data_IF_004225610923
#
_entry.id   IF_004225610923
#
_cell.length_a   1.000
_cell.length_b   1.000
_cell.length_c   1.000
_cell.angle_alpha   90.00
_cell.angle_beta   90.00
_cell.angle_gamma   90.00
#
_symmetry.space_group_name_H-M   'P 1'
#
loop_
_entity.id
_entity.type
_entity.pdbx_description
1 polymer ?
#
# COMPACT_ATOMS: atom_id res chain seq x y z
N UNK A 1 18.24 5.81 19.76
CA UNK A 1 16.74 5.37 20.02
C UNK A 1 16.40 6.51 19.18
N UNK A 2 16.10 7.08 18.21
CA UNK A 2 14.75 7.68 17.88
C UNK A 2 13.50 7.30 18.11
N UNK A 3 13.18 8.51 19.10
CA UNK A 3 11.50 8.53 19.30
C UNK A 3 10.74 8.24 18.46
N UNK A 4 10.14 7.66 18.73
CA UNK A 4 8.21 6.79 17.95
C UNK A 4 7.77 8.73 17.42
N UNK A 5 8.21 9.06 16.62
CA UNK A 5 8.08 10.76 16.52
C UNK A 5 6.54 10.90 15.98
N UNK A 6 5.97 11.46 16.72
CA UNK A 6 5.07 12.09 17.01
C UNK A 6 4.02 12.52 15.30
N UNK A 7 3.26 11.01 15.39
CA UNK A 7 2.45 11.37 14.34
C UNK A 7 1.14 11.95 14.92
N UNK A 8 1.59 13.21 15.56
CA UNK A 8 0.58 14.34 16.42
C UNK A 8 -1.06 13.86 15.37
N UNK A 9 -2.03 13.69 15.84
CA UNK A 9 -3.29 14.18 15.76
C UNK A 9 -3.42 15.51 15.65
N UNK A 10 -3.02 15.95 14.56
CA UNK A 10 -3.46 17.50 14.25
C UNK A 10 -4.37 17.55 13.56
N UNK A 11 -5.63 17.48 14.19
CA UNK A 11 -6.77 17.58 13.55
C UNK A 11 -7.74 18.78 12.68
N UNK A 12 -6.14 19.32 12.04
CA UNK A 12 -6.37 20.38 11.38
C UNK A 12 -4.97 19.72 9.87
N UNK A 13 -5.05 19.01 9.90
CA UNK A 13 -4.15 18.42 8.38
C UNK A 13 -4.87 17.43 7.81
N UNK A 14 -4.49 17.91 6.34
CA UNK A 14 -5.19 16.98 5.30
C UNK A 14 -3.99 16.27 4.96
N UNK A 15 -4.50 15.21 4.10
CA UNK A 15 -3.29 13.62 3.50
C UNK A 15 -2.36 14.19 3.34
N UNK A 16 -2.88 15.24 2.14
CA UNK A 16 -1.10 16.00 1.36
C UNK A 16 -0.38 16.82 2.06
N UNK A 17 -0.48 17.39 3.00
CA UNK A 17 -0.07 18.36 4.02
C UNK A 17 0.83 17.60 4.86
N UNK A 18 0.42 16.10 5.37
CA UNK A 18 0.86 15.37 6.33
C UNK A 18 1.90 14.92 5.73
N UNK A 19 1.90 13.96 4.45
CA UNK A 19 2.99 13.82 3.28
C UNK A 19 4.16 14.44 3.36
N UNK A 20 3.84 15.96 2.62
CA UNK A 20 4.76 17.16 3.00
C UNK A 20 5.83 17.32 4.25
N UNK A 21 4.70 17.28 5.54
CA UNK A 21 5.71 17.22 6.21
C UNK A 21 6.12 15.82 7.18
N UNK A 22 5.89 14.97 6.84
CA UNK A 22 6.43 13.59 6.56
C UNK A 22 8.15 13.78 5.57
N UNK A 23 7.70 14.06 4.28
CA UNK A 23 8.84 14.22 3.34
C UNK A 23 9.83 15.22 3.74
N UNK A 24 9.38 15.96 4.29
CA UNK A 24 10.99 17.18 4.69
C UNK A 24 11.58 16.95 6.14
N UNK A 25 10.71 15.98 6.71
CA UNK A 25 12.01 14.97 7.75
C UNK A 25 12.74 14.05 7.27
N UNK A 26 12.39 13.48 6.19
CA UNK A 26 12.45 12.57 5.46
C UNK A 26 13.54 12.44 4.17
N UNK A 27 13.66 13.60 3.72
CA UNK A 27 13.85 13.84 2.61
C UNK A 27 14.98 13.08 1.61
N UNK A 28 16.38 12.30 1.77
CA UNK A 28 17.04 11.31 1.88
C UNK A 28 16.60 10.14 1.59
N UNK A 29 15.67 9.64 2.83
CA UNK A 29 14.86 8.25 2.67
C UNK A 29 14.20 7.93 1.17
N UNK A 30 14.45 6.97 1.28
CA UNK A 30 13.45 6.26 -0.29
C UNK A 30 12.43 6.14 0.44
N UNK A 31 11.21 6.46 -0.42
CA UNK A 31 9.99 6.19 0.10
C UNK A 31 9.51 5.37 -0.70
N UNK A 32 9.72 4.94 -2.29
CA UNK A 32 8.78 3.94 -2.92
C UNK A 32 10.09 3.25 -3.92
N UNK A 33 9.79 2.33 -3.78
CA UNK A 33 10.29 1.09 -4.68
C UNK A 33 9.52 0.09 -5.81
N UNK A 34 10.00 0.48 -6.81
CA UNK A 34 9.25 -0.59 -8.38
C UNK A 34 9.96 -1.81 -8.35
N UNK A 35 8.85 -2.61 -8.95
CA UNK A 35 9.40 -3.94 -9.58
C UNK A 35 10.25 -4.95 -7.77
N UNK A 36 9.99 -5.27 -6.91
CA UNK A 36 10.26 -5.59 -5.89
C UNK A 36 12.39 -5.14 -5.93
N UNK A 37 12.13 -3.79 -5.79
CA UNK A 37 13.76 -3.22 -5.72
C UNK A 37 14.63 -2.84 -6.72
N UNK A 38 13.95 -3.27 -7.96
CA UNK A 38 14.87 -3.45 -9.22
C UNK A 38 14.14 -2.08 -10.25
N UNK A 39 13.25 -1.91 -9.67
CA UNK A 39 12.43 -1.07 -10.83
C UNK A 39 13.30 1.13 -10.09
N UNK A 40 12.30 1.59 -11.16
CA UNK A 40 12.71 2.90 -10.17
C UNK A 40 12.36 3.19 -8.71
N UNK A 41 13.12 3.80 -8.41
CA UNK A 41 12.99 4.44 -6.46
C UNK A 41 12.75 5.75 -6.70
N UNK A 42 11.86 6.26 -5.81
CA UNK A 42 11.84 7.39 -5.16
C UNK A 42 11.95 8.04 -3.69
N UNK A 43 13.06 8.79 -3.57
CA UNK A 43 13.05 9.27 -2.03
C UNK A 43 12.20 10.16 -1.98
N UNK A 44 12.14 10.66 -0.58
CA UNK A 44 10.86 11.66 -0.24
C UNK A 44 10.53 12.50 -0.27
N UNK A 45 12.38 13.43 -1.08
CA UNK A 45 12.33 14.62 -2.09
C UNK A 45 11.99 14.71 -3.35
N UNK A 46 12.07 13.50 -4.05
CA UNK A 46 11.67 13.28 -5.51
C UNK A 46 10.07 12.69 -5.39
N UNK A 47 10.01 12.19 -4.28
CA UNK A 47 7.77 12.11 -3.92
C UNK A 47 7.69 13.19 -4.32
N UNK A 48 8.22 14.04 -3.00
CA UNK A 48 7.79 15.77 -2.89
C UNK A 48 7.52 16.28 -4.23
N UNK A 49 8.87 16.05 -4.64
CA UNK A 49 8.75 17.14 -5.99
C UNK A 49 7.91 16.66 -6.89
N UNK A 50 7.53 14.85 -7.34
CA UNK A 50 6.27 14.75 -7.86
C UNK A 50 4.93 14.84 -7.96
N UNK A 51 4.91 15.02 -6.43
CA UNK A 51 3.23 15.06 -6.24
C UNK A 51 3.04 16.84 -6.41
N UNK A 52 3.82 17.57 -6.21
CA UNK A 52 3.86 19.14 -6.17
C UNK A 52 3.92 19.63 -7.43
N UNK A 53 4.45 18.89 -8.23
CA UNK A 53 4.25 18.90 -9.66
C UNK A 53 3.18 18.92 -10.59
N UNK A 54 2.29 17.32 -10.24
CA UNK A 54 1.32 16.55 -10.81
C UNK A 54 0.19 17.82 -10.34
N UNK A 55 0.17 18.05 -8.90
CA UNK A 55 -0.89 19.42 -7.97
C UNK A 55 -1.35 20.11 -8.90
N UNK A 56 0.41 20.76 -9.33
CA UNK A 56 0.02 22.11 -9.86
C UNK A 56 -0.11 21.98 -11.55
N UNK A 57 -0.19 21.31 -12.65
CA UNK A 57 -0.93 21.15 -13.76
C UNK A 57 -2.28 20.31 -13.61
N UNK A 58 -2.59 19.57 -12.63
CA UNK A 58 -4.15 19.23 -12.66
C UNK A 58 -4.93 20.50 -12.02
N UNK A 59 -4.48 21.67 -11.25
CA UNK A 59 -5.07 22.52 -10.86
C UNK A 59 -5.52 23.95 -12.15
N UNK A 60 -4.57 23.67 -12.96
CA UNK A 60 -4.71 24.58 -14.46
C UNK A 60 -6.04 24.35 -14.68
N UNK A 61 -6.45 25.76 -15.49
CA UNK A 61 -8.10 26.20 -15.48
C UNK A 61 -9.00 25.13 -16.78
N UNK A 62 -8.15 24.56 -17.51
CA UNK A 62 -8.95 23.09 -18.43
C UNK A 62 -9.76 22.30 -17.59
N UNK A 63 -8.94 21.89 -16.20
CA UNK A 63 -9.76 20.83 -15.35
C UNK A 63 -10.26 22.02 -13.73
N UNK A 64 -10.29 22.90 -14.21
CA UNK A 64 -11.29 23.65 -12.66
C UNK A 64 -12.56 23.23 -12.55
N UNK A 65 -13.90 22.50 -13.35
CA UNK A 65 -14.55 21.92 -13.33
C UNK A 65 -14.42 20.55 -13.13
N UNK A 66 -13.29 19.85 -12.82
CA UNK A 66 -13.02 18.51 -12.37
C UNK A 66 -12.88 18.40 -11.04
N UNK A 67 -14.14 18.12 -10.12
CA UNK A 67 -13.78 17.67 -8.80
C UNK A 67 -13.13 16.32 -8.30
N UNK A 68 -13.58 15.37 -8.97
CA UNK A 68 -12.95 13.58 -8.92
C UNK A 68 -12.09 13.42 -10.21
N UNK A 69 -10.94 13.02 -10.14
CA UNK A 69 -10.06 12.05 -10.60
C UNK A 69 -9.98 10.61 -10.55
N UNK A 70 -10.15 9.76 -12.18
CA UNK A 70 -10.29 8.36 -11.66
C UNK A 70 -8.82 8.22 -11.95
N UNK A 71 -8.17 6.94 -11.00
CA UNK A 71 -6.54 6.53 -10.71
C UNK A 71 -7.16 4.59 -11.47
N UNK A 72 -6.73 4.52 -12.26
CA UNK A 72 -6.80 2.96 -12.81
C UNK A 72 -5.49 2.62 -13.34
N UNK A 73 -4.38 1.49 -12.19
CA UNK A 73 -3.24 1.53 -12.23
C UNK A 73 -3.08 -0.13 -11.80
N UNK A 74 -2.06 -0.70 -11.69
CA UNK A 74 -1.24 -1.67 -10.81
C UNK A 74 -0.71 -0.79 -9.47
N UNK A 75 -0.16 -1.88 -8.81
CA UNK A 75 0.71 -1.55 -7.62
C UNK A 75 2.19 -0.69 -8.52
N UNK A 76 2.36 0.19 -8.26
CA UNK A 76 3.15 0.48 -8.90
C UNK A 76 3.88 2.26 -8.16
N UNK A 77 5.09 2.44 -7.85
CA UNK A 77 5.29 3.97 -7.61
C UNK A 77 4.53 5.13 -8.24
N UNK A 78 4.04 4.75 -9.36
CA UNK A 78 3.16 5.96 -9.97
C UNK A 78 1.85 6.13 -9.43
N UNK A 79 1.31 5.05 -9.03
CA UNK A 79 0.22 5.27 -8.49
C UNK A 79 0.24 5.92 -7.21
N UNK A 80 0.86 5.89 -5.92
CA UNK A 80 0.73 7.02 -4.72
C UNK A 80 1.06 8.27 -5.25
N UNK A 81 2.45 8.85 -6.39
CA UNK A 81 2.40 9.84 -7.01
C UNK A 81 1.26 10.66 -7.70
N UNK A 82 0.47 9.47 -8.57
CA UNK A 82 -0.71 9.96 -8.56
C UNK A 82 -1.66 10.32 -7.63
N UNK A 83 -1.99 9.45 -7.34
CA UNK A 83 -3.19 9.74 -5.91
C UNK A 83 -2.61 10.83 -5.09
N UNK A 84 -1.73 11.21 -4.57
CA UNK A 84 -1.49 12.45 -4.23
C UNK A 84 -1.23 13.94 -4.75
N UNK A 85 -0.85 13.47 -5.84
CA UNK A 85 -0.55 15.10 -6.61
C UNK A 85 -2.44 15.15 -7.06
N UNK A 86 -3.80 14.04 -7.28
CA UNK A 86 -4.69 14.29 -7.17
C UNK A 86 -5.14 15.15 -5.81
N UNK A 87 -4.53 14.99 -4.86
CA UNK A 87 -5.08 15.43 -3.70
C UNK A 87 -4.64 16.70 -3.52
N UNK A 88 -2.96 16.92 -3.89
CA UNK A 88 -2.09 18.16 -3.98
C UNK A 88 -3.47 19.04 -4.57
N UNK A 89 -3.98 19.13 -5.59
CA UNK A 89 -4.90 19.45 -7.05
C UNK A 89 -6.30 20.16 -6.43
N UNK A 90 -6.67 19.78 -4.69
CA UNK A 90 -7.67 20.09 -4.08
C UNK A 90 -8.77 18.87 -5.15
N UNK A 91 -8.58 17.64 -5.31
CA UNK A 91 -9.86 16.67 -5.90
C UNK A 91 -10.08 15.81 -5.24
N UNK A 92 -10.45 15.13 -6.01
CA UNK A 92 -10.83 13.86 -4.94
C UNK A 92 -10.57 12.52 -5.97
N UNK A 93 -9.87 11.42 -5.16
CA UNK A 93 -9.70 10.55 -5.99
C UNK A 93 -10.56 9.17 -6.16
N UNK A 94 -10.29 8.87 -7.22
CA UNK A 94 -11.61 7.82 -7.67
C UNK A 94 -11.12 6.47 -8.05
N UNK A 95 -10.48 5.59 -7.21
CA UNK A 95 -9.63 4.73 -7.39
C UNK A 95 -10.85 3.09 -8.01
N UNK A 96 -10.37 2.95 -8.93
CA UNK A 96 -10.57 1.58 -10.04
C UNK A 96 -10.21 0.30 -9.99
N UNK A 97 -10.83 -0.42 -9.89
CA UNK A 97 -10.22 -1.64 -10.03
C UNK A 97 -10.08 -2.01 -11.15
N UNK A 98 -8.66 -2.73 -12.18
CA UNK A 98 -8.55 -2.98 -13.07
C UNK A 98 -9.07 -3.97 -13.90
N UNK A 99 -9.58 -5.10 -12.81
CA UNK A 99 -10.20 -6.19 -13.09
C UNK A 99 -11.52 -6.35 -13.10
N UNK A 100 -12.52 -5.14 -13.13
CA UNK A 100 -13.73 -4.86 -13.39
C UNK A 100 -14.07 -5.42 -14.89
N UNK A 101 -15.24 -5.94 -15.35
CA UNK A 101 -15.87 -5.94 -16.75
C UNK A 101 -15.81 -4.59 -16.96
N UNK A 102 -15.23 -4.25 -18.36
CA UNK A 102 -15.41 -3.29 -19.31
C UNK A 102 -16.74 -2.05 -18.99
N UNK A 103 -17.45 -3.05 -19.19
CA UNK A 103 -19.01 -2.68 -18.81
C UNK A 103 -19.37 -1.88 -17.56
N UNK A 104 -18.46 -2.23 -16.25
CA UNK A 104 -18.86 -2.42 -14.84
C UNK A 104 -17.94 -0.71 -14.89
N UNK A 105 -16.80 -0.97 -15.11
CA UNK A 105 -15.92 0.14 -15.37
C UNK A 105 -16.66 1.94 -15.96
N UNK A 106 -17.46 1.18 -16.71
CA UNK A 106 -17.97 2.49 -17.94
C UNK A 106 -19.13 3.12 -17.01
N UNK A 107 -20.07 2.02 -16.07
CA UNK A 107 -20.65 2.82 -15.23
C UNK A 107 -19.86 2.99 -14.37
N UNK A 108 -18.77 2.77 -13.46
CA UNK A 108 -18.91 3.46 -12.43
C UNK A 108 -17.98 4.70 -13.05
N UNK A 109 -17.49 5.14 -14.02
CA UNK A 109 -16.98 6.52 -14.34
C UNK A 109 -18.08 7.51 -14.52
N UNK A 110 -19.42 6.69 -15.00
CA UNK A 110 -20.26 7.92 -15.26
C UNK A 110 -21.17 7.63 -13.59
N UNK A 111 -21.11 7.32 -13.04
CA UNK A 111 -21.65 7.50 -11.36
C UNK A 111 -20.74 8.03 -10.55
N UNK A 112 -19.75 7.95 -10.94
CA UNK A 112 -18.54 8.82 -9.91
C UNK A 112 -19.07 10.17 -10.51
N UNK A 113 -19.10 10.27 -12.00
CA UNK A 113 -19.02 12.07 -12.25
C UNK A 113 -17.16 11.61 -12.73
N UNK A 114 -16.60 10.98 -13.12
CA UNK A 114 -15.27 11.28 -13.59
C UNK A 114 -14.89 11.72 -14.94
N UNK A 115 -14.39 12.58 -15.18
CA UNK A 115 -14.01 13.47 -16.50
C UNK A 115 -12.28 13.18 -16.90
N UNK A 116 -11.50 12.76 -15.63
CA UNK A 116 -10.12 12.81 -16.12
C UNK A 116 -9.56 11.37 -15.53
N UNK A 117 -8.99 10.44 -16.29
CA UNK A 117 -8.89 9.38 -15.52
C UNK A 117 -7.19 9.14 -15.49
N UNK A 118 -6.44 9.02 -14.73
CA UNK A 118 -5.04 8.77 -14.87
C UNK A 118 -4.92 7.13 -15.13
N UNK A 119 -4.10 6.61 -16.11
CA UNK A 119 -4.37 4.73 -16.31
C UNK A 119 -2.86 4.67 -16.70
N UNK A 120 -2.55 3.62 -16.34
CA UNK A 120 -1.41 2.48 -16.44
C UNK A 120 -1.52 2.20 -17.86
N UNK A 121 -0.48 2.17 -18.87
CA UNK A 121 -0.47 1.59 -19.91
C UNK A 121 -0.76 -0.02 -20.17
N UNK A 122 -0.33 -0.87 -19.22
CA UNK A 122 -0.67 -2.04 -18.47
C UNK A 122 -2.23 -2.40 -19.28
N UNK A 123 -2.74 -1.49 -18.92
CA UNK A 123 -4.88 -1.57 -19.55
C UNK A 123 -5.00 -0.49 -19.85
N UNK A 124 -4.20 -0.42 -21.34
CA UNK A 124 -4.42 0.77 -22.35
C UNK A 124 -5.73 -0.06 -23.28
N UNK A 125 -5.48 -1.11 -23.41
CA UNK A 125 -6.86 -2.02 -24.01
C UNK A 125 -8.46 -2.04 -23.67
N UNK A 126 -8.71 -1.13 -22.45
CA UNK A 126 -9.76 -0.78 -21.63
C UNK A 126 -9.98 0.49 -22.61
N UNK A 127 -9.17 1.39 -22.51
CA UNK A 127 -9.52 2.71 -23.62
C UNK A 127 -10.64 2.41 -24.42
N UNK A 128 -10.72 1.78 -24.91
CA UNK A 128 -11.70 1.01 -26.58
C UNK A 128 -13.06 1.32 -25.87
N UNK A 129 -13.41 1.02 -24.59
CA UNK A 129 -14.58 0.59 -23.76
C UNK A 129 -14.40 2.15 -23.17
N UNK A 130 -14.18 3.10 -23.28
CA UNK A 130 -14.13 4.13 -22.12
C UNK A 130 -15.13 5.09 -23.10
N UNK A 131 -16.15 6.53 -22.00
CA UNK A 131 -16.41 7.41 -23.12
C UNK A 131 -15.70 7.91 -23.66
N UNK A 132 -16.08 8.67 -24.86
CA UNK A 132 -15.55 9.43 -25.87
C UNK A 132 -15.57 10.84 -24.91
N UNK A 133 -16.08 11.44 -24.05
CA UNK A 133 -15.82 12.75 -23.37
C UNK A 133 -14.74 12.51 -22.06
N UNK A 134 -14.40 11.78 -22.17
CA UNK A 134 -13.33 11.03 -20.62
C UNK A 134 -11.65 11.79 -21.08
N UNK A 135 -11.47 12.45 -20.51
CA UNK A 135 -10.02 12.51 -20.84
C UNK A 135 -9.31 12.21 -20.00
N UNK A 136 -7.92 11.36 -20.93
CA UNK A 136 -6.65 10.46 -20.09
C UNK A 136 -5.86 10.52 -20.42
N UNK A 137 -4.91 9.99 -19.47
CA UNK A 137 -3.57 10.66 -19.37
C UNK A 137 -2.97 9.46 -18.79
N UNK A 138 -1.65 8.71 -19.59
CA UNK A 138 -1.23 7.31 -19.47
C UNK A 138 0.11 7.94 -18.19
N UNK A 139 0.02 7.09 -17.32
CA UNK A 139 0.96 7.29 -16.43
C UNK A 139 2.40 6.78 -17.09
N UNK A 140 2.22 6.01 -18.44
CA UNK A 140 3.92 6.01 -19.11
C UNK A 140 3.80 6.63 -19.88
N UNK A 141 5.23 6.83 -20.21
CA UNK A 141 5.83 8.39 -21.05
C UNK A 141 5.57 7.57 -22.44
N UNK A 142 5.66 6.34 -22.78
CA UNK A 142 5.12 6.27 -24.28
C UNK A 142 4.26 6.82 -24.75
N UNK A 143 3.37 7.05 -24.44
CA UNK A 143 1.54 7.49 -24.92
C UNK A 143 2.28 8.84 -24.85
N UNK A 144 1.74 9.33 -26.21
CA UNK A 144 1.36 10.48 -26.72
C UNK A 144 1.11 11.70 -25.48
N UNK A 145 -0.47 11.03 -24.98
CA UNK A 145 -0.97 11.62 -23.78
C UNK A 145 -0.68 11.40 -22.64
N UNK A 146 0.54 11.24 -22.29
CA UNK A 146 1.08 11.33 -20.91
C UNK A 146 1.09 11.72 -19.96
N UNK A 147 1.22 11.31 -18.95
CA UNK A 147 0.71 12.02 -17.54
C UNK A 147 2.12 13.07 -17.52
N UNK A 148 3.10 12.77 -17.86
CA UNK A 148 3.82 14.17 -17.80
C UNK A 148 4.00 15.46 -18.53
N UNK A 149 2.75 15.64 -19.20
CA UNK A 149 2.01 16.80 -19.83
C UNK A 149 1.27 17.88 -18.39
N UNK A 150 1.24 16.55 -17.25
CA UNK A 150 0.74 17.55 -16.10
C UNK A 150 1.25 17.56 -15.22
N UNK A 151 2.97 17.77 -15.24
CA UNK A 151 4.14 17.99 -14.47
C UNK A 151 4.37 19.57 -14.50
N UNK A 152 4.17 20.03 -13.65
CA UNK A 152 4.34 21.78 -14.17
C UNK A 152 4.89 22.41 -12.50
N UNK A 153 6.34 22.62 -12.69
CA UNK A 153 6.89 22.95 -12.18
C UNK A 153 6.48 24.12 -11.16
N UNK A 154 5.63 24.45 -10.02
CA UNK A 154 4.97 25.10 -9.15
C UNK A 154 5.03 24.76 -7.52
N UNK A 155 5.94 24.22 -6.96
CA UNK A 155 5.74 23.83 -6.02
C UNK A 155 4.79 24.10 -5.00
N UNK A 156 4.84 26.34 -4.53
CA UNK A 156 3.53 26.50 -3.97
C UNK A 156 2.01 26.30 -4.77
N UNK A 157 1.68 25.94 -5.76
CA UNK A 157 0.19 26.03 -6.04
C UNK A 157 -0.22 25.10 -5.76
N UNK A 158 0.14 24.07 -4.88
CA UNK A 158 -0.77 23.33 -3.97
C UNK A 158 -1.95 23.49 -3.01
N UNK A 159 -2.84 23.29 -3.96
CA UNK A 159 -4.24 23.97 -3.18
C UNK A 159 -5.03 22.51 -2.45
N UNK A 160 -4.56 21.75 -1.71
CA UNK A 160 -5.57 20.49 -0.87
C UNK A 160 -6.79 21.29 -0.19
N UNK A 161 -7.81 20.32 0.05
CA UNK A 161 -8.95 20.49 0.57
C UNK A 161 -8.87 20.49 2.02
N UNK A 162 -9.91 20.79 2.61
CA UNK A 162 -9.89 21.02 3.99
C UNK A 162 -10.14 19.69 4.38
N UNK A 163 -9.36 18.74 5.74
CA UNK A 163 -10.15 17.86 6.24
C UNK A 163 -11.30 17.07 6.09
N UNK A 164 -12.16 17.59 6.36
CA UNK A 164 -13.46 17.35 6.39
C UNK A 164 -14.21 16.37 4.79
N UNK A 165 -13.27 17.18 3.74
CA UNK A 165 -13.67 17.02 2.55
C UNK A 165 -13.78 15.58 2.01
N UNK A 166 -13.71 14.82 1.10
CA UNK A 166 -13.82 13.34 0.22
C UNK A 166 -12.35 13.79 -0.12
N UNK A 167 -11.40 12.72 0.20
CA UNK A 167 -10.24 12.53 -0.28
C UNK A 167 -10.47 10.97 -1.18
N UNK A 168 -11.07 10.01 -1.35
CA UNK A 168 -11.64 9.30 -1.75
C UNK A 168 -12.56 8.32 -1.87
N UNK A 169 -13.33 8.17 -3.20
CA UNK A 169 -14.62 7.58 -3.20
C UNK A 169 -14.25 6.00 -3.19
N UNK A 170 -14.58 5.33 -2.80
CA UNK A 170 -14.24 3.84 -2.87
C UNK A 170 -15.63 2.79 -3.56
N UNK A 171 -15.95 2.20 -4.44
CA UNK A 171 -17.31 1.67 -5.04
C UNK A 171 -16.36 0.53 -4.47
N UNK A 172 -18.04 -0.27 -4.39
CA UNK A 172 -17.89 -1.18 -3.70
C UNK A 172 -19.22 -2.07 -4.03
N UNK A 173 -19.02 -3.32 -4.32
CA UNK A 173 -20.45 -4.24 -5.03
C UNK A 173 -21.23 -4.48 -3.92
N UNK A 174 -22.24 -3.72 -3.28
CA UNK A 174 -22.69 -3.42 -2.29
C UNK A 174 -23.77 -4.89 -2.72
N UNK A 175 -24.60 -5.15 -1.49
CA UNK A 175 -25.21 -6.40 -1.18
C UNK A 175 -27.11 -5.93 -1.90
N UNK A 176 -26.90 -4.73 -2.33
CA UNK A 176 -27.93 -4.54 -3.16
C UNK A 176 -27.65 -4.09 -4.89
N UNK A 177 -26.61 -4.82 -5.09
CA UNK A 177 -26.22 -5.16 -6.88
C UNK A 177 -26.08 -3.82 -7.45
N UNK A 178 -26.65 -2.40 -6.75
CA UNK A 178 -25.63 -1.82 -7.42
C UNK A 178 -24.84 -0.81 -6.79
N UNK A 179 -23.46 -0.80 -7.44
CA UNK A 179 -22.25 -0.20 -6.58
C UNK A 179 -22.49 1.30 -6.00
N UNK A 180 -22.08 1.48 -4.45
CA UNK A 180 -22.03 2.20 -3.30
C UNK A 180 -20.39 2.94 -3.41
N UNK A 181 -20.69 4.22 -3.43
CA UNK A 181 -19.40 4.82 -3.17
C UNK A 181 -19.35 4.90 -1.57
N UNK A 182 -18.34 3.99 -0.88
CA UNK A 182 -17.99 4.37 0.36
C UNK A 182 -17.12 5.97 0.51
N UNK A 183 -17.53 7.40 0.54
CA UNK A 183 -16.85 8.58 1.06
C UNK A 183 -15.62 8.42 1.74
N UNK A 184 -14.89 8.73 2.01
CA UNK A 184 -13.58 8.46 2.51
C UNK A 184 -12.98 9.95 2.79
N UNK A 185 -13.30 10.54 3.81
CA UNK A 185 -12.48 12.21 4.47
C UNK A 185 -11.12 12.26 4.46
N UNK A 186 -10.63 13.30 4.09
CA UNK A 186 -8.86 12.85 4.69
C UNK A 186 -8.78 13.01 5.98
N UNK A 187 -9.33 13.30 6.62
CA UNK A 187 -9.68 13.50 8.65
C UNK A 187 -10.40 11.71 8.86
N UNK A 188 -10.85 11.01 7.89
CA UNK A 188 -10.90 9.67 7.89
C UNK A 188 -9.84 8.75 8.21
N UNK A 189 -9.05 9.10 7.70
CA UNK A 189 -8.04 8.28 7.05
C UNK A 189 -6.91 8.35 7.56
N UNK A 190 -6.60 9.88 7.90
CA UNK A 190 -5.61 10.22 8.73
C UNK A 190 -5.84 9.91 10.17
N UNK A 191 -7.23 9.83 10.46
CA UNK A 191 -7.75 9.19 12.27
C UNK A 191 -6.72 7.47 12.16
N UNK A 192 -7.32 6.84 11.06
CA UNK A 192 -6.91 5.59 10.65
C UNK A 192 -5.24 5.48 11.20
N UNK A 193 -4.84 6.51 10.06
CA UNK A 193 -3.32 6.33 10.05
C UNK A 193 -2.88 6.41 11.45
N UNK A 194 -3.27 7.35 11.90
CA UNK A 194 -3.02 7.53 13.74
C UNK A 194 -3.26 6.56 14.46
N UNK A 195 -4.25 5.96 14.60
CA UNK A 195 -4.49 5.01 15.40
C UNK A 195 -3.91 3.67 15.03
N UNK A 196 -3.47 3.49 14.01
CA UNK A 196 -2.52 2.35 13.72
C UNK A 196 -0.77 2.57 13.66
N UNK A 197 -0.11 3.44 13.51
CA UNK A 197 0.65 3.87 13.76
C UNK A 197 1.06 3.66 15.23
N UNK A 198 0.18 4.20 16.47
CA UNK A 198 0.21 3.76 17.44
C UNK A 198 0.32 2.31 18.11
N UNK A 199 -1.12 2.02 17.62
CA UNK A 199 -1.14 0.12 17.87
C UNK A 199 0.04 -0.73 17.44
N UNK A 200 0.98 -0.46 16.42
CA UNK A 200 1.48 -1.23 15.54
C UNK A 200 2.88 -1.01 15.81
N UNK A 201 3.22 -0.01 16.47
CA UNK A 201 4.34 0.58 16.70
C UNK A 201 5.46 0.61 15.40
N UNK A 202 5.04 1.73 13.99
CA UNK A 202 5.83 1.86 12.86
C UNK A 202 6.51 2.39 12.93
N UNK A 203 7.86 2.35 12.58
CA UNK A 203 8.95 3.90 12.44
C UNK A 203 9.16 3.44 10.79
N UNK A 204 10.39 4.67 10.75
CA UNK A 204 10.58 5.47 9.80
C UNK A 204 12.07 4.03 8.84
N UNK A 205 12.43 3.30 9.68
CA UNK A 205 13.01 2.18 9.11
C UNK A 205 12.39 1.07 8.45
N UNK A 206 11.28 1.46 8.65
CA UNK A 206 10.48 -0.14 8.24
C UNK A 206 10.54 -0.13 6.73
N UNK A 207 10.63 -1.13 6.41
CA UNK A 207 10.41 -1.77 4.71
C UNK A 207 8.93 -2.21 4.72
N UNK A 208 8.03 -1.80 3.67
CA UNK A 208 6.51 -2.47 4.02
C UNK A 208 6.53 -3.15 2.34
N UNK A 209 5.96 -4.24 2.04
CA UNK A 209 6.06 -4.36 1.15
C UNK A 209 4.51 -4.60 0.82
N UNK A 210 4.53 -3.68 -0.48
CA UNK A 210 3.31 -3.73 -0.88
C UNK A 210 2.46 -4.91 -2.01
N UNK A 211 1.89 -6.15 -1.81
CA UNK A 211 0.90 -6.88 -2.43
C UNK A 211 -0.67 -7.13 -2.34
N UNK A 212 -1.25 -6.03 -1.32
CA UNK A 212 -2.32 -5.98 -1.91
C UNK A 212 -2.90 -4.89 -3.07
N UNK A 213 -3.96 -5.03 -3.20
CA UNK A 213 -4.60 -4.33 -4.49
C UNK A 213 -4.56 -2.36 -3.61
N UNK A 214 -4.16 -1.67 -4.09
CA UNK A 214 -4.09 -0.10 -3.64
C UNK A 214 -5.31 0.38 -3.98
N UNK A 215 -6.32 0.47 -5.08
CA UNK A 215 -7.59 0.27 -4.63
C UNK A 215 -8.52 0.00 -3.68
N UNK A 216 -7.96 -1.21 -2.85
CA UNK A 216 -9.16 -0.90 -1.65
C UNK A 216 -8.12 -0.64 -0.60
N UNK A 217 -9.33 -0.31 0.17
CA UNK A 217 -9.11 0.41 1.53
C UNK A 217 -7.88 0.13 2.73
N UNK A 218 -7.87 -1.11 2.50
CA UNK A 218 -7.11 -2.07 3.69
C UNK A 218 -5.50 -1.35 2.56
N UNK A 219 -4.99 -1.81 1.85
CA UNK A 219 -4.07 -1.64 1.19
C UNK A 219 -3.32 0.07 1.08
N UNK A 220 -4.55 0.80 0.32
CA UNK A 220 -4.75 2.27 -0.06
C UNK A 220 -4.07 3.08 1.59
N UNK A 221 -4.77 2.89 2.54
CA UNK A 221 -4.76 3.48 4.18
C UNK A 221 -3.57 2.65 4.58
N UNK A 222 -3.51 1.15 4.97
CA UNK A 222 -2.39 0.52 6.06
C UNK A 222 -1.04 0.20 5.49
N UNK A 223 -0.58 -0.10 4.01
CA UNK A 223 0.34 -0.24 3.22
C UNK A 223 0.97 1.09 2.19
N UNK A 224 0.27 1.84 1.98
CA UNK A 224 0.69 3.25 1.11
C UNK A 224 0.17 4.31 2.29
N UNK A 225 -0.56 4.86 2.82
CA UNK A 225 -0.58 6.22 2.81
C UNK A 225 0.37 6.06 4.21
N UNK A 226 -0.15 5.38 5.12
CA UNK A 226 0.55 5.08 6.76
C UNK A 226 2.13 4.77 6.91
N UNK A 227 2.55 3.87 5.88
CA UNK A 227 3.98 3.85 5.84
C UNK A 227 4.67 5.47 5.55
N UNK A 228 4.02 6.23 4.01
CA UNK A 228 4.53 7.22 4.29
C UNK A 228 4.58 8.37 5.32
N UNK A 229 2.98 8.38 5.72
CA UNK A 229 3.39 9.67 7.20
C UNK A 229 4.50 9.03 8.46
N UNK A 230 4.86 7.71 8.61
CA UNK A 230 5.86 7.74 9.07
C UNK A 230 7.42 7.65 8.19
N UNK A 231 7.67 8.03 7.64
CA UNK A 231 8.40 8.07 6.73
C UNK A 231 9.42 6.86 6.32
N UNK A 232 8.79 5.31 6.29
CA UNK A 232 9.06 4.12 6.05
C UNK A 232 9.22 4.44 4.72
N UNK A 233 10.02 2.92 3.95
CA UNK A 233 9.80 2.69 2.57
C UNK A 233 8.18 1.24 2.03
N UNK A 234 8.26 1.97 1.49
CA UNK A 234 7.34 1.21 0.64
C UNK A 234 7.60 0.41 -0.91
N UNK A 235 7.81 -1.20 -0.89
CA UNK A 235 8.68 -1.64 -1.66
C UNK A 235 7.09 -2.77 -2.65
N UNK A 236 7.42 -2.06 -4.15
CA UNK A 236 5.83 -2.70 -4.47
C UNK A 236 6.37 -4.35 -5.49
N UNK A 237 5.78 -5.23 -4.50
CA UNK A 237 5.84 -6.98 -4.97
C UNK A 237 5.71 -7.28 -6.77
N UNK A 238 6.86 -7.60 -7.24
CA UNK A 238 6.92 -8.43 -8.68
C UNK A 238 5.94 -8.91 -9.12
N UNK A 239 5.51 -10.15 -8.03
CA UNK A 239 4.47 -10.86 -8.10
C UNK A 239 3.99 -11.72 -6.97
N UNK A 240 2.66 -12.27 -6.52
CA UNK A 240 2.24 -12.99 -6.03
C UNK A 240 2.86 -14.88 -5.90
N UNK A 241 4.18 -14.35 -6.56
CA UNK A 241 4.34 -15.85 -6.41
C UNK A 241 5.11 -16.35 -5.68
N UNK A 242 5.33 -17.42 -4.83
CA UNK A 242 5.93 -17.89 -3.81
C UNK A 242 7.76 -17.33 -4.18
N UNK A 243 8.40 -17.39 -5.15
CA UNK A 243 9.81 -17.50 -5.21
C UNK A 243 10.02 -16.31 -5.44
N UNK A 244 9.11 -15.36 -6.17
CA UNK A 244 9.75 -13.81 -6.48
C UNK A 244 9.17 -13.00 -5.17
N UNK A 245 8.01 -13.58 -4.33
CA UNK A 245 7.66 -12.77 -3.10
C UNK A 245 9.14 -13.59 -2.36
N UNK A 246 9.17 -13.85 -2.12
CA UNK A 246 10.73 -14.35 -1.50
C UNK A 246 11.64 -13.54 -1.31
N UNK A 247 12.11 -13.67 -2.68
CA UNK A 247 13.21 -12.83 -3.10
C UNK A 247 13.04 -11.37 -2.47
N UNK A 248 11.79 -10.48 -2.88
CA UNK A 248 11.70 -9.43 -2.89
C UNK A 248 11.44 -9.19 -1.10
N UNK A 249 10.90 -9.64 -0.35
CA UNK A 249 11.29 -9.54 0.70
C UNK A 249 12.58 -9.54 1.33
N UNK A 250 13.47 -10.42 0.65
CA UNK A 250 15.17 -10.80 1.27
C UNK A 250 15.77 -9.50 0.56
N UNK A 251 15.71 -9.63 -0.75
CA UNK A 251 16.78 -8.32 -1.26
C UNK A 251 16.65 -7.06 -0.88
N UNK A 252 15.06 -7.06 -0.22
CA UNK A 252 14.67 -5.35 0.27
C UNK A 252 14.75 -5.51 1.56
N UNK A 253 15.04 -6.65 2.47
CA UNK A 253 15.07 -6.63 4.12
C UNK A 253 13.63 -6.09 4.68
N UNK A 254 12.15 -6.61 3.78
CA UNK A 254 11.10 -6.08 4.28
C UNK A 254 10.45 -6.94 5.39
N UNK A 255 10.21 -5.53 6.48
CA UNK A 255 10.20 -5.58 8.13
C UNK A 255 8.55 -5.86 8.46
N UNK A 256 7.48 -5.55 7.34
CA UNK A 256 6.25 -5.44 7.77
C UNK A 256 5.76 -5.59 6.48
N UNK A 257 4.55 -6.81 6.41
CA UNK A 257 3.42 -7.10 5.39
C UNK A 257 2.24 -6.93 5.89
N UNK A 258 1.35 -6.58 4.63
CA UNK A 258 -0.10 -6.55 4.99
C UNK A 258 -0.53 -7.32 4.08
N UNK A 259 -1.96 -8.02 4.12
CA UNK A 259 -2.26 -8.74 3.90
C UNK A 259 -3.90 -9.68 4.20
N UNK A 260 -4.43 -10.57 3.34
CA UNK A 260 -5.62 -10.96 3.51
C UNK A 260 -5.49 -12.80 4.23
N UNK A 261 -6.08 -13.15 4.33
CA UNK A 261 -6.03 -14.82 5.22
C UNK A 261 -5.67 -15.45 4.53
N UNK A 262 -6.20 -15.36 3.16
CA UNK A 262 -5.64 -16.54 1.56
C UNK A 262 -3.90 -16.21 1.54
N UNK A 263 -3.42 -15.35 1.81
CA UNK A 263 -1.96 -14.84 2.05
C UNK A 263 -1.03 -16.14 2.80
N UNK A 264 -1.37 -15.81 3.97
CA UNK A 264 -0.84 -15.88 5.39
C UNK A 264 -0.85 -17.49 5.37
N UNK A 265 -2.32 -17.80 4.81
CA UNK A 265 -2.55 -19.15 4.86
C UNK A 265 -1.68 -20.07 3.79
N UNK A 266 -1.13 -19.38 2.48
CA UNK A 266 -0.42 -19.93 1.78
C UNK A 266 0.66 -19.91 2.35
N UNK A 267 1.32 -18.74 3.05
CA UNK A 267 2.56 -18.95 3.46
C UNK A 267 2.73 -20.02 4.57
N UNK A 268 1.94 -20.23 5.32
CA UNK A 268 1.67 -21.32 6.40
C UNK A 268 2.18 -22.52 5.56
N UNK A 269 0.99 -23.17 4.99
CA UNK A 269 1.31 -24.17 4.47
C UNK A 269 2.49 -24.41 3.56
N UNK A 270 3.18 -23.29 2.42
CA UNK A 270 4.17 -23.76 2.06
C UNK A 270 4.96 -23.80 3.43
N UNK A 271 5.38 -23.06 4.28
CA UNK A 271 6.63 -23.40 5.11
C UNK A 271 6.15 -25.37 5.89
N UNK A 272 5.06 -25.62 6.07
CA UNK A 272 4.78 -26.79 6.56
C UNK A 272 5.13 -27.95 5.87
N UNK A 273 4.28 -27.60 4.47
CA UNK A 273 4.86 -28.76 3.46
C UNK A 273 6.50 -28.96 3.37
N UNK A 274 7.30 -28.07 2.84
CA UNK A 274 8.89 -27.92 3.38
C UNK A 274 9.28 -28.24 4.30
N UNK A 275 8.92 -28.63 5.52
CA UNK A 275 9.21 -29.38 6.71
C UNK A 275 8.94 -30.33 6.64
N UNK A 276 7.69 -30.81 6.02
CA UNK A 276 6.84 -32.25 5.85
C UNK A 276 7.70 -33.12 5.26
N UNK A 277 8.76 -32.34 4.12
CA UNK A 277 9.43 -33.56 3.01
C UNK A 277 10.97 -32.81 3.17
N UNK A 278 11.76 -32.95 4.42
CA UNK A 278 12.53 -32.76 5.05
C UNK A 278 12.92 -34.03 5.46
N UNK A 279 14.14 -34.33 5.69
CA UNK A 279 14.58 -35.87 6.29
C UNK A 279 14.19 -35.27 7.88
N UNK A 280 13.87 -36.81 8.11
CA UNK A 280 13.51 -37.03 9.04
C UNK A 280 14.51 -36.20 10.89
N UNK A 281 15.62 -35.79 10.43
CA UNK A 281 16.52 -35.47 11.93
C UNK A 281 15.68 -34.02 11.96
N UNK A 282 15.58 -33.24 10.54
CA UNK A 282 15.32 -32.13 10.52
C UNK A 282 14.20 -31.50 10.93
N UNK A 283 13.07 -32.93 10.72
CA UNK A 283 11.66 -32.66 11.01
C UNK A 283 11.74 -32.36 12.73
N UNK A 284 12.28 -33.76 13.56
CA UNK A 284 12.38 -33.81 14.78
C UNK A 284 13.07 -32.34 15.52
N UNK A 285 14.01 -31.87 14.68
CA UNK A 285 14.77 -30.67 15.30
C UNK A 285 13.45 -29.60 14.96
N UNK A 286 12.29 -29.69 13.88
CA UNK A 286 11.44 -28.50 13.73
C UNK A 286 10.68 -28.94 15.23
N UNK A 287 9.83 -30.16 15.24
CA UNK A 287 9.05 -30.55 16.43
C UNK A 287 9.53 -30.25 17.75
N UNK A 288 10.59 -30.25 18.09
CA UNK A 288 11.51 -30.50 19.27
C UNK A 288 11.39 -28.38 19.59
N UNK A 289 11.67 -27.89 18.77
CA UNK A 289 12.04 -26.57 18.60
C UNK A 289 10.24 -25.58 18.47
N UNK A 290 9.56 -26.43 18.38
CA UNK A 290 8.25 -25.61 18.38
C UNK A 290 7.86 -26.20 19.39
N UNK A 291 7.76 -27.37 20.15
CA UNK A 291 7.50 -27.20 21.53
C UNK A 291 8.37 -26.65 22.38
N UNK A 292 9.68 -26.36 22.49
CA UNK A 292 10.39 -25.48 23.51
C UNK A 292 9.36 -23.40 22.87
N UNK A 293 9.69 -23.52 21.86
CA UNK A 293 9.10 -21.95 21.15
C UNK A 293 7.61 -21.97 22.32
N UNK A 294 6.77 -23.10 21.79
CA UNK A 294 5.36 -22.70 22.67
C UNK A 294 5.37 -22.34 24.29
N UNK A 295 6.43 -23.60 24.55
CA UNK A 295 6.65 -23.37 26.70
C UNK A 295 6.83 -22.02 26.72
N UNK A 296 7.89 -21.52 25.88
CA UNK A 296 8.05 -19.84 26.25
C UNK A 296 6.80 -19.23 26.13
N UNK A 297 6.61 -18.89 25.17
CA UNK A 297 4.98 -18.39 24.59
C UNK A 297 4.27 -18.28 25.92
N UNK A 298 3.93 -19.71 26.13
CA UNK A 298 2.78 -20.16 27.15
C UNK A 298 3.29 -18.95 28.98
N UNK A 299 4.74 -19.05 28.79
CA UNK A 299 5.12 -18.01 29.64
C UNK A 299 5.20 -16.47 29.59
N UNK A 300 4.94 -16.09 28.46
CA UNK A 300 5.23 -14.66 28.08
C UNK A 300 6.43 -14.41 27.57
N UNK A 301 7.20 -15.52 26.89
CA UNK A 301 8.56 -15.48 26.37
C UNK A 301 8.79 -15.78 25.01
N UNK A 302 9.45 -14.36 24.00
CA UNK A 302 9.18 -14.57 22.72
C UNK A 302 10.41 -15.17 22.26
N UNK A 303 10.90 -16.65 22.58
CA UNK A 303 12.07 -17.06 22.05
C UNK A 303 11.84 -17.68 20.75
N UNK A 304 10.93 -17.59 19.76
CA UNK A 304 10.47 -17.77 18.34
C UNK A 304 11.57 -17.26 17.76
N UNK A 305 11.83 -16.34 17.55
CA UNK A 305 13.03 -15.51 16.81
C UNK A 305 14.36 -16.27 16.40
N UNK A 306 15.10 -16.54 17.82
CA UNK A 306 16.42 -17.00 17.78
C UNK A 306 15.76 -18.40 16.99
N UNK A 307 15.35 -19.21 17.87
CA UNK A 307 14.86 -20.83 17.58
C UNK A 307 14.53 -20.82 16.34
N UNK A 308 13.71 -20.02 15.53
CA UNK A 308 14.00 -20.06 14.15
C UNK A 308 14.38 -19.75 13.06
N UNK A 309 15.40 -18.88 13.98
CA UNK A 309 16.62 -18.18 13.14
C UNK A 309 16.39 -18.71 11.66
N UNK A 310 16.74 -19.80 11.61
CA UNK A 310 17.16 -21.05 10.08
C UNK A 310 16.09 -20.87 9.43
N UNK A 311 14.78 -21.24 10.02
CA UNK A 311 13.79 -21.51 9.29
C UNK A 311 13.26 -20.45 8.47
N UNK A 312 12.90 -19.16 9.33
CA UNK A 312 12.84 -17.80 9.19
C UNK A 312 13.63 -17.20 7.67
N UNK A 313 14.98 -17.36 7.83
CA UNK A 313 15.98 -16.88 6.63
C UNK A 313 15.45 -17.23 5.23
N UNK A 314 14.84 -19.42 5.57
CA UNK A 314 14.99 -20.32 4.25
C UNK A 314 13.75 -19.53 3.75
N UNK A 315 13.03 -19.49 4.33
CA UNK A 315 11.52 -19.13 4.12
C UNK A 315 11.13 -16.99 3.63
N UNK A 316 12.43 -16.50 3.69
CA UNK A 316 12.26 -15.30 3.20
C UNK A 316 12.03 -14.24 4.29
N UNK A 317 11.68 -15.02 5.63
CA UNK A 317 10.79 -14.25 6.83
C UNK A 317 12.24 -13.90 8.06
N UNK A 318 13.08 -13.68 7.18
CA UNK A 318 14.55 -13.37 7.94
C UNK A 318 13.91 -11.78 8.99
N UNK A 319 13.87 -10.64 8.09
CA UNK A 319 13.77 -9.30 8.40
C UNK A 319 12.25 -9.03 8.85
N UNK A 320 11.45 -10.11 8.50
CA UNK A 320 10.39 -9.80 8.39
C UNK A 320 9.92 -9.46 10.56
N UNK A 321 9.61 -8.00 11.04
CA UNK A 321 8.72 -8.29 12.02
C UNK A 321 7.60 -8.37 12.93
N UNK A 322 6.36 -7.75 11.84
CA UNK A 322 5.02 -7.29 11.76
C UNK A 322 4.33 -7.59 10.72
N UNK A 323 3.47 -8.81 10.81
CA UNK A 323 2.31 -9.02 9.76
C UNK A 323 1.15 -8.49 10.13
N UNK A 324 0.39 -7.92 9.52
CA UNK A 324 -1.12 -7.36 9.74
C UNK A 324 -2.07 -8.24 8.37
N UNK A 325 -3.01 -8.78 9.25
CA UNK A 325 -4.52 -9.99 8.44
C UNK A 325 -5.50 -8.67 8.18
N UNK A 326 -6.07 -8.42 7.31
CA UNK A 326 -7.55 -7.94 7.08
C UNK A 326 -8.25 -8.14 6.30
N UNK A 327 -9.03 -7.92 5.82
CA UNK A 327 -10.57 -8.48 5.29
C UNK A 327 -11.71 -9.53 5.55
N UNK A 328 -10.54 -10.39 5.96
CA UNK A 328 -11.97 -11.33 6.33
C UNK A 328 -11.17 -12.23 7.53
N UNK A 329 -12.02 -13.12 8.20
CA UNK A 329 -11.50 -13.88 9.59
C UNK A 329 -10.43 -14.56 8.19
N UNK A 330 -9.15 -15.00 9.87
CA UNK A 330 -8.42 -16.12 9.45
C UNK A 330 -8.04 -17.28 10.99
N UNK A 331 -8.13 -17.91 10.39
CA UNK A 331 -7.86 -19.12 11.28
C UNK A 331 -6.64 -18.91 12.76
N UNK A 332 -7.24 -19.25 13.91
CA UNK A 332 -6.27 -18.58 15.03
C UNK A 332 -4.94 -19.38 14.68
N UNK A 333 -4.79 -20.56 14.45
CA UNK A 333 -3.42 -21.64 14.21
C UNK A 333 -2.52 -20.58 13.13
N UNK A 334 -2.82 -20.00 12.18
CA UNK A 334 -2.07 -19.19 11.13
C UNK A 334 -1.37 -17.94 12.22
N UNK A 335 -2.17 -17.29 12.83
CA UNK A 335 -1.43 -16.11 13.71
C UNK A 335 -0.99 -17.01 14.68
N UNK A 336 -0.80 -17.95 15.39
CA UNK A 336 -0.18 -18.47 16.39
C UNK A 336 1.18 -19.39 16.15
N UNK A 337 1.22 -19.76 14.81
CA UNK A 337 2.05 -20.02 14.11
C UNK A 337 3.01 -18.79 13.78
N UNK A 338 2.85 -17.84 12.95
CA UNK A 338 3.85 -16.55 12.65
C UNK A 338 4.19 -16.12 14.23
N UNK A 339 3.31 -16.28 15.27
CA UNK A 339 3.83 -15.48 16.49
C UNK A 339 4.85 -16.56 16.88
N UNK A 340 4.62 -17.92 16.75
CA UNK A 340 5.37 -18.88 17.52
C UNK A 340 7.03 -18.74 16.83
N UNK A 341 7.00 -18.52 15.39
CA UNK A 341 8.52 -18.18 14.77
C UNK A 341 8.79 -16.68 15.42
N UNK A 342 8.30 -15.58 16.06
CA UNK A 342 8.81 -14.53 16.41
C UNK A 342 8.37 -13.66 15.50
N UNK A 343 7.09 -14.05 14.92
CA UNK A 343 6.69 -12.51 13.93
C UNK A 343 5.53 -11.92 14.77
N UNK A 344 5.03 -10.63 15.26
CA UNK A 344 3.98 -10.29 15.88
C UNK A 344 3.19 -10.09 14.67
N UNK A 345 2.08 -10.82 14.96
CA UNK A 345 0.37 -11.16 13.86
C UNK A 345 -0.45 -10.32 14.10
N UNK A 346 -0.96 -9.08 13.88
CA UNK A 346 -2.22 -8.75 14.29
C UNK A 346 -3.70 -8.90 12.75
N UNK A 347 -4.02 -9.23 13.72
CA UNK A 347 -5.59 -9.71 13.04
C UNK A 347 -6.58 -8.45 12.84
#
# INVERSE_FOLDING_TARGET
>A
MADAADVQDNKQDNIFTAILESAKRNPDRVALKGEGGRGRQYTYRELLTAITALAAGLSAPRFADIAEVGLLAENRPEWPIAYLGILGAGKTVVPFDANLAPGELKNLIRLSGVRLLLLSARFASLLEYLPDSLTVYCLDGSYPENWQLLFVPAPDAASPRPPADPAALIYTSGTTGAPKAAMLSHRNILSNSASATAALELFADDVFLSVLPLHHTLEATCGFLTPLLVGATIVYARSLKSRQLIEDIRDNGVTVMIGVPLLFEKMHDGILRAVRQAAWPRRAVFDFTTRLASFGLDRGKAWGKPLFASLRRKAGLGSIRLFVCGGAPLPPEIARFFTLIGITFLQ
#
